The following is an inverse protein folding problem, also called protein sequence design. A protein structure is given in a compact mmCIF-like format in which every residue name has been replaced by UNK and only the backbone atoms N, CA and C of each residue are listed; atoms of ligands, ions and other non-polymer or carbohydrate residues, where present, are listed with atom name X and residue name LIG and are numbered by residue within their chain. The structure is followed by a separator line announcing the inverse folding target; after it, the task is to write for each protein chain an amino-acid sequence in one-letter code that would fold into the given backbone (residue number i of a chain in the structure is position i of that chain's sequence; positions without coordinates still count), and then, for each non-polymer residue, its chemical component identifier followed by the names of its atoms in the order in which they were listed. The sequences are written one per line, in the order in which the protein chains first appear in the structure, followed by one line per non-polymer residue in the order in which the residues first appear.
data_IF_487553794745
#
_entry.id   IF_487553794745
#
_cell.length_a   1.000
_cell.length_b   1.000
_cell.length_c   1.000
_cell.angle_alpha   90.00
_cell.angle_beta   90.00
_cell.angle_gamma   90.00
#
_symmetry.space_group_name_H-M   'P 1'
#
loop_
_entity.id
_entity.type
_entity.pdbx_description
1 polymer ?
#
# COMPACT_ATOMS: atom_id res chain seq x y z
N UNK A 1 -3.61 -16.59 30.38
CA UNK A 1 -4.18 -15.21 29.51
C UNK A 1 -3.26 -14.60 28.93
N UNK A 2 -1.45 -14.63 29.03
CA UNK A 2 -1.22 -14.22 28.30
C UNK A 2 -0.97 -14.76 26.89
N UNK A 3 -1.38 -15.96 26.90
CA UNK A 3 -1.57 -16.76 25.17
C UNK A 3 -2.50 -16.45 24.18
N UNK A 4 -3.44 -16.21 24.96
CA UNK A 4 -4.73 -15.61 24.09
C UNK A 4 -4.39 -14.23 23.93
N UNK A 5 -3.78 -13.23 24.17
CA UNK A 5 -3.51 -12.49 24.02
C UNK A 5 -2.09 -12.33 22.77
N UNK A 6 -1.28 -13.30 22.57
CA UNK A 6 0.07 -13.68 21.65
C UNK A 6 -1.13 -13.91 20.46
N UNK A 7 -1.89 -15.14 20.52
CA UNK A 7 -2.89 -15.78 19.86
C UNK A 7 -3.23 -14.84 18.87
N UNK A 8 -4.47 -13.53 19.39
CA UNK A 8 -5.08 -12.99 18.78
C UNK A 8 -3.90 -11.49 17.62
N UNK A 9 -2.78 -11.21 18.35
CA UNK A 9 -2.10 -10.37 17.96
C UNK A 9 -1.15 -11.00 16.54
N UNK A 10 -1.09 -12.56 16.40
CA UNK A 10 -0.76 -13.22 15.45
C UNK A 10 -1.64 -13.20 14.47
N UNK A 11 -3.13 -13.97 14.70
CA UNK A 11 -3.86 -13.67 13.93
C UNK A 11 -4.14 -12.59 13.25
N UNK A 12 -4.45 -11.47 14.00
CA UNK A 12 -4.52 -10.13 13.34
C UNK A 12 -3.17 -9.49 12.33
N UNK A 13 -1.81 -10.05 12.89
CA UNK A 13 -0.86 -10.31 11.90
C UNK A 13 -0.78 -11.00 10.50
N UNK A 14 -0.95 -12.12 11.12
CA UNK A 14 -1.18 -12.83 9.69
C UNK A 14 -2.42 -12.38 8.01
N UNK A 15 -3.62 -11.97 9.25
CA UNK A 15 -4.71 -11.23 8.25
C UNK A 15 -4.80 -10.52 7.53
N UNK A 16 -3.86 -9.41 8.53
CA UNK A 16 -3.02 -8.11 7.70
C UNK A 16 -2.22 -8.42 6.73
N UNK A 17 -1.47 -9.74 6.67
CA UNK A 17 -0.22 -9.79 5.86
C UNK A 17 -1.11 -10.37 4.64
N UNK A 18 -1.97 -11.14 4.15
CA UNK A 18 -2.97 -12.01 3.57
C UNK A 18 -3.17 -10.38 3.22
N UNK A 19 -3.94 -9.79 3.77
CA UNK A 19 -4.80 -8.48 2.57
C UNK A 19 -3.58 -7.62 2.12
N UNK A 20 -2.63 -7.19 2.29
CA UNK A 20 -1.65 -6.59 1.80
C UNK A 20 -0.99 -7.17 0.53
N UNK A 21 -0.94 -9.15 0.92
CA UNK A 21 -0.47 -9.23 -0.39
C UNK A 21 -1.08 -9.46 -1.48
N UNK A 22 -2.73 -9.67 -1.11
CA UNK A 22 -4.05 -9.30 -1.98
C UNK A 22 -3.74 -7.96 -2.71
N UNK A 23 -3.79 -6.86 -2.04
CA UNK A 23 -3.54 -5.89 -2.34
C UNK A 23 -2.52 -5.13 -3.60
N UNK A 24 -1.23 -5.79 -2.84
CA UNK A 24 -0.07 -5.96 -3.80
C UNK A 24 -0.30 -7.04 -5.55
N UNK A 25 -0.86 -7.55 -5.03
CA UNK A 25 -1.48 -8.43 -6.79
C UNK A 25 -2.07 -7.76 -7.69
N UNK A 26 -3.14 -7.33 -6.73
CA UNK A 26 -4.05 -6.44 -7.49
C UNK A 26 -3.40 -5.07 -8.05
N UNK A 27 -2.92 -4.17 -7.31
CA UNK A 27 -2.40 -3.15 -7.78
C UNK A 27 -1.06 -3.40 -9.18
N UNK A 28 -0.47 -4.53 -8.87
CA UNK A 28 0.32 -4.52 -10.14
C UNK A 28 -0.49 -5.61 -11.23
N UNK A 29 -1.58 -6.05 -11.07
CA UNK A 29 -2.29 -6.45 -12.10
C UNK A 29 -2.85 -4.85 -12.95
N UNK A 30 -3.30 -3.71 -11.71
CA UNK A 30 -4.57 -2.79 -12.60
C UNK A 30 -3.16 -2.08 -13.33
N UNK A 31 -1.58 -2.08 -12.21
CA UNK A 31 -0.59 -1.32 -13.19
C UNK A 31 -0.29 -1.71 -14.57
N UNK A 32 -0.62 -3.11 -14.65
CA UNK A 32 -0.45 -3.29 -15.94
C UNK A 32 -1.32 -3.36 -17.00
N UNK A 33 -2.75 -3.31 -16.58
CA UNK A 33 -3.82 -2.86 -17.10
C UNK A 33 -3.73 -1.47 -17.64
N UNK A 34 -3.44 -0.70 -16.81
CA UNK A 34 -3.32 0.39 -17.04
C UNK A 34 -1.90 1.36 -18.33
N UNK A 35 -0.96 0.68 -18.11
CA UNK A 35 0.51 0.23 -19.15
C UNK A 35 -0.36 0.87 -20.16
N UNK A 36 -1.10 0.28 -20.82
CA UNK A 36 -1.46 0.68 -22.47
C UNK A 36 -2.65 1.79 -22.64
N UNK A 37 -2.91 2.39 -21.63
CA UNK A 37 -4.22 3.62 -21.65
C UNK A 37 -3.82 4.65 -21.29
N UNK A 38 -4.54 5.62 -22.05
CA UNK A 38 -4.38 7.12 -21.95
C UNK A 38 -4.46 7.98 -20.76
N UNK A 39 -5.70 7.30 -20.09
CA UNK A 39 -5.79 7.78 -19.11
C UNK A 39 -4.79 7.12 -17.89
N UNK A 40 -4.17 6.09 -18.44
CA UNK A 40 -2.86 5.42 -17.76
C UNK A 40 -2.14 6.08 -16.72
N UNK A 41 -1.57 7.83 -17.11
CA UNK A 41 -0.65 7.87 -16.56
C UNK A 41 -1.23 8.45 -15.02
N UNK A 42 -2.39 8.95 -14.82
CA UNK A 42 -3.16 9.30 -13.12
C UNK A 42 -2.94 8.21 -12.87
N UNK A 43 -4.07 7.43 -13.40
CA UNK A 43 -4.08 5.81 -12.46
C UNK A 43 -2.58 5.08 -12.16
N UNK A 44 -2.12 5.13 -12.97
CA UNK A 44 -0.51 4.64 -12.67
C UNK A 44 0.29 5.21 -11.70
N UNK A 45 0.30 6.52 -11.35
CA UNK A 45 0.16 6.99 -9.85
C UNK A 45 -0.42 6.59 -8.79
N UNK A 46 -1.77 6.37 -8.81
CA UNK A 46 -2.57 6.37 -7.86
C UNK A 46 -2.21 4.42 -7.45
N UNK A 47 -1.90 3.39 -8.47
CA UNK A 47 -1.22 2.38 -8.70
C UNK A 47 0.01 2.36 -7.91
N UNK A 48 1.23 3.09 -8.40
CA UNK A 48 2.06 3.18 -7.48
C UNK A 48 2.36 3.79 -6.59
N UNK A 49 1.45 4.39 -5.84
CA UNK A 49 1.17 5.09 -4.72
C UNK A 49 0.63 3.71 -3.48
N UNK A 50 -0.72 2.74 -4.20
CA UNK A 50 -0.71 1.95 -3.64
C UNK A 50 0.26 0.95 -3.29
N UNK A 51 0.67 0.48 -4.00
CA UNK A 51 2.09 -0.63 -4.03
C UNK A 51 3.28 0.50 -2.98
N UNK A 52 3.23 1.33 -3.15
CA UNK A 52 4.52 1.79 -2.02
C UNK A 52 3.68 1.79 -0.62
N UNK A 53 2.61 2.04 -0.61
CA UNK A 53 1.44 2.17 1.23
C UNK A 53 1.27 0.37 1.56
N UNK A 54 1.25 -0.49 0.59
CA UNK A 54 1.30 -1.94 0.99
C UNK A 54 2.40 -2.36 1.23
N UNK A 55 3.59 -1.84 1.01
CA UNK A 55 5.05 -2.42 1.23
C UNK A 55 5.31 -1.76 2.69
N UNK A 56 4.89 -0.51 2.86
CA UNK A 56 5.18 0.26 3.92
C UNK A 56 4.54 -0.85 4.72
N UNK A 57 3.34 -1.42 4.74
CA UNK A 57 2.70 -1.82 5.74
C UNK A 57 3.17 -3.32 6.04
N UNK A 58 3.48 -4.21 4.47
CA UNK A 58 4.04 -5.49 4.78
C UNK A 58 5.48 -5.12 5.95
N UNK A 59 5.69 -4.23 5.55
CA UNK A 59 7.32 -4.08 6.62
C UNK A 59 7.10 -3.85 8.08
N UNK A 60 5.93 -3.28 8.28
CA UNK A 60 5.31 -2.57 9.87
C UNK A 60 5.21 -4.25 10.33
N UNK A 61 4.43 -5.11 9.58
CA UNK A 61 3.85 -6.35 9.83
C UNK A 61 5.06 -7.33 9.74
N UNK A 62 5.89 -7.36 8.93
CA UNK A 62 7.24 -8.02 9.14
C UNK A 62 8.09 -7.32 10.50
N UNK A 63 8.01 -6.09 10.94
CA UNK A 63 8.74 -5.96 12.18
C UNK A 63 7.81 -6.31 13.32
N UNK A 64 6.64 -6.45 13.37
CA UNK A 64 5.70 -7.27 14.80
C UNK A 64 6.00 -8.35 14.83
N UNK A 65 5.76 -8.94 13.72
CA UNK A 65 6.18 -10.35 13.76
C UNK A 65 7.75 -11.01 13.85
N UNK A 66 8.64 -10.79 13.32
CA UNK A 66 9.91 -10.97 13.46
C UNK A 66 11.11 -10.25 14.52
N UNK A 67 10.48 -8.68 15.54
CA UNK A 67 11.01 -8.43 15.84
C UNK A 67 12.29 -7.47 15.31
N UNK A 68 12.05 -7.18 14.02
CA UNK A 68 13.09 -6.26 13.49
C UNK A 68 13.72 -4.95 14.07
N UNK A 69 14.63 -4.69 13.52
CA UNK A 69 14.99 -3.31 13.84
C UNK A 69 14.27 -2.07 13.82
N UNK A 70 14.10 -1.19 14.77
CA UNK A 70 13.53 0.25 14.65
C UNK A 70 13.61 0.79 13.16
N UNK A 71 14.93 0.66 12.47
CA UNK A 71 15.28 1.42 11.47
C UNK A 71 14.24 0.72 10.60
N UNK A 72 13.36 -0.27 10.59
CA UNK A 72 12.46 -0.98 9.37
C UNK A 72 11.08 -0.59 9.68
N UNK A 73 10.86 -0.32 10.72
CA UNK A 73 9.70 0.65 11.28
C UNK A 73 9.53 1.79 10.36
N UNK A 74 10.68 2.48 10.96
CA UNK A 74 10.71 3.91 9.95
C UNK A 74 11.13 4.11 8.72
N UNK A 75 11.71 3.28 8.03
CA UNK A 75 11.44 3.10 6.77
C UNK A 75 10.01 2.58 6.06
N UNK A 76 9.44 1.55 6.44
CA UNK A 76 7.78 1.71 6.75
C UNK A 76 6.89 2.80 6.76
N UNK A 77 7.25 3.39 7.67
CA UNK A 77 6.55 4.83 7.89
C UNK A 77 6.49 5.99 7.21
N UNK A 78 7.97 5.53 6.39
CA UNK A 78 8.23 6.45 5.09
C UNK A 78 7.09 6.11 3.62
N UNK A 79 7.58 5.11 3.97
CA UNK A 79 7.09 4.16 2.49
C UNK A 79 5.70 4.36 2.65
N UNK A 80 4.62 4.54 3.63
CA UNK A 80 3.44 4.62 3.62
C UNK A 80 2.97 6.17 3.55
N UNK A 81 3.80 6.62 4.18
CA UNK A 81 3.39 8.70 3.26
C UNK A 81 3.70 9.03 2.36
N UNK A 82 4.84 8.15 1.64
CA UNK A 82 5.25 8.46 0.32
C UNK A 82 4.06 7.79 -0.90
N UNK A 83 3.94 6.76 -0.33
CA UNK A 83 2.62 6.21 -1.18
C UNK A 83 1.40 6.35 -0.63
N UNK A 84 0.64 7.30 0.51
CA UNK A 84 0.05 8.17 0.76
C UNK A 84 -0.67 9.30 -0.18
N UNK A 85 0.80 9.87 -0.61
CA UNK A 85 1.27 11.33 -0.93
C UNK A 85 1.13 10.92 -2.53
N UNK A 86 1.92 9.94 -3.14
CA UNK A 86 1.15 9.29 -4.77
C UNK A 86 0.36 9.12 -4.89
N UNK A 87 -0.59 8.37 -3.80
CA UNK A 87 -1.89 8.20 -4.42
C UNK A 87 -3.28 9.45 -4.34
N UNK A 88 -2.90 10.29 -3.53
CA UNK A 88 -3.44 11.48 -3.65
C UNK A 88 -3.16 12.43 -5.15
N UNK A 89 -1.75 12.46 -4.93
CA UNK A 89 -1.11 13.11 -5.89
C UNK A 89 -1.99 12.72 -7.66
N UNK A 90 -2.52 11.03 -7.83
CA UNK A 90 -2.74 10.34 -8.90
C UNK A 90 -4.53 10.65 -8.63
N UNK A 91 -5.19 10.68 -7.92
CA UNK A 91 -6.60 11.09 -7.43
C UNK A 91 -6.80 12.95 -8.23
N UNK A 92 -5.85 13.71 -7.64
CA UNK A 92 -5.98 15.19 -8.20
C UNK A 92 -5.84 15.04 -9.40
N UNK A 93 -4.88 14.65 -10.02
CA UNK A 93 -4.30 14.22 -11.38
C UNK A 93 -5.89 14.09 -11.79
N UNK A 94 -6.23 13.04 -11.83
CA UNK A 94 -7.62 12.36 -12.33
C UNK A 94 -8.60 13.07 -12.31
N UNK A 95 -9.04 14.24 -11.19
CA UNK A 95 -9.99 14.73 -10.94
C UNK A 95 -9.95 16.26 -11.70
N UNK A 96 -8.34 15.98 -12.39
CA UNK A 96 -8.13 17.44 -13.15
C UNK A 96 -8.71 16.94 -14.55
N UNK A 97 -8.46 16.18 -15.22
CA UNK A 97 -8.76 15.49 -15.86
C UNK A 97 -10.13 15.27 -16.51
N UNK A 98 -11.17 15.01 -15.64
CA UNK A 98 -12.42 15.17 -15.44
C UNK A 98 -13.41 16.50 -15.52
N UNK A 99 -12.31 17.05 -15.00
CA UNK A 99 -13.09 18.72 -15.04
C UNK A 99 -12.65 19.40 -15.84
N UNK A 100 -11.44 18.96 -16.67
CA UNK A 100 -11.04 20.04 -18.12
C UNK A 100 -12.01 19.33 -19.00
N UNK A 101 -13.06 18.19 -19.31
CA UNK A 101 -13.65 17.77 -20.09
C UNK A 101 -15.21 18.28 -20.02
N UNK A 102 -15.38 19.24 -18.91
CA UNK A 102 -17.11 19.77 -18.84
C UNK A 102 -16.33 21.17 -19.34
#
# INVERSE_FOLDING_TARGET
MLDTWYAWKLAYDICGLAVVVGLIYITLRLLLVFKEGIMGKAWSYVSCGVLTLSLGIALFICHSLLSLSDVIYKIGNTLVLVGGILTLTGFYAQYKFWNQKS
#
